data_IF_111959772715
#
_entry.id   IF_111959772715
#
_cell.length_a   1.000
_cell.length_b   1.000
_cell.length_c   1.000
_cell.angle_alpha   90.00
_cell.angle_beta   90.00
_cell.angle_gamma   90.00
#
_symmetry.space_group_name_H-M   'P 1'
#
loop_
_entity.id
_entity.type
_entity.pdbx_description
1 polymer ?
#
# COMPACT_ATOMS: atom_id res chain seq x y z
N UNK A 1 -19.38 7.74 11.37
CA UNK A 1 -19.29 7.27 10.35
C UNK A 1 -19.03 6.00 10.19
N UNK A 2 -19.46 4.68 9.22
CA UNK A 2 -18.76 3.40 9.67
C UNK A 2 -17.76 3.47 8.85
N UNK A 3 -16.86 2.48 9.44
CA UNK A 3 -15.68 2.25 8.82
C UNK A 3 -15.55 1.20 7.43
N UNK A 4 -14.87 1.68 6.51
CA UNK A 4 -14.44 0.69 5.56
C UNK A 4 -13.00 0.57 5.13
N UNK A 5 -13.09 -0.70 4.38
CA UNK A 5 -12.01 -1.08 3.90
C UNK A 5 -11.72 -1.74 2.53
N UNK A 6 -11.24 -1.91 1.96
CA UNK A 6 -11.03 -2.55 0.69
C UNK A 6 -10.12 -3.88 1.04
N UNK A 7 -10.43 -4.96 0.55
CA UNK A 7 -10.21 -6.14 0.43
C UNK A 7 -9.42 -6.01 -1.13
N UNK A 8 -8.27 -6.40 -1.43
CA UNK A 8 -7.94 -7.51 -2.78
C UNK A 8 -7.98 -8.26 -2.79
N UNK A 9 -7.83 -9.12 -3.95
CA UNK A 9 -7.68 -10.37 -4.41
C UNK A 9 -6.67 -10.79 -5.23
N UNK A 10 -7.57 -9.98 -6.80
CA UNK A 10 -7.18 -10.29 -7.79
C UNK A 10 -6.95 -8.79 -8.14
N UNK A 11 -5.89 -8.67 -9.33
CA UNK A 11 -6.16 -7.07 -10.05
C UNK A 11 -4.87 -6.85 -11.25
N UNK A 12 -5.71 -6.02 -11.83
CA UNK A 12 -4.45 -5.50 -12.69
C UNK A 12 -4.24 -4.03 -12.74
N UNK A 13 -3.74 -3.44 -13.69
CA UNK A 13 -3.70 -2.00 -13.31
C UNK A 13 -4.53 -1.15 -13.10
N UNK A 14 -6.19 -1.35 -13.67
CA UNK A 14 -6.97 -0.66 -13.16
C UNK A 14 -7.25 -1.08 -11.73
N UNK A 15 -6.81 -1.83 -10.84
CA UNK A 15 -6.94 -2.30 -9.81
C UNK A 15 -5.99 -1.60 -8.81
N UNK A 16 -4.79 -1.60 -9.66
CA UNK A 16 -3.87 -0.28 -8.76
C UNK A 16 -3.85 1.27 -8.75
N UNK A 17 -5.07 1.70 -10.05
CA UNK A 17 -5.27 3.21 -9.50
C UNK A 17 -6.49 2.94 -8.69
N UNK A 18 -7.17 2.06 -8.54
CA UNK A 18 -8.27 2.03 -7.88
C UNK A 18 -8.05 1.99 -6.05
N UNK A 19 -6.83 0.97 -5.82
CA UNK A 19 -6.36 0.89 -4.27
C UNK A 19 -5.36 2.02 -4.23
N UNK A 20 -5.03 3.23 -4.96
CA UNK A 20 -4.60 4.23 -5.09
C UNK A 20 -5.70 5.26 -5.05
N UNK A 21 -6.19 5.28 -5.19
CA UNK A 21 -7.78 6.08 -4.89
C UNK A 21 -8.17 6.41 -3.79
N UNK A 22 -8.58 4.61 -3.52
CA UNK A 22 -9.05 4.52 -2.04
C UNK A 22 -7.66 4.95 -0.78
N UNK A 23 -6.66 4.43 -0.77
CA UNK A 23 -5.68 4.85 0.24
C UNK A 23 -5.16 6.22 0.00
N UNK A 24 -4.61 6.88 -1.12
CA UNK A 24 -4.46 8.50 -1.25
C UNK A 24 -5.46 9.15 -0.71
N UNK A 25 -6.09 9.37 -1.72
CA UNK A 25 -7.10 10.30 -1.51
C UNK A 25 -8.33 10.32 -0.80
N UNK A 26 -9.11 8.98 -0.52
CA UNK A 26 -10.11 8.72 0.30
C UNK A 26 -10.23 8.24 2.12
N UNK A 27 -8.42 8.12 2.38
CA UNK A 27 -8.02 7.76 3.23
C UNK A 27 -8.68 6.30 3.83
N UNK A 28 -8.82 5.35 2.68
CA UNK A 28 -9.35 3.65 2.89
C UNK A 28 -8.62 3.00 2.70
N UNK A 29 -7.92 2.07 4.59
CA UNK A 29 -7.33 1.09 4.41
C UNK A 29 -7.49 0.38 3.31
N UNK A 30 -6.15 -0.66 2.98
CA UNK A 30 -6.35 -1.88 1.81
C UNK A 30 -6.06 -2.68 2.55
N UNK A 31 -6.47 -4.11 2.83
CA UNK A 31 -5.93 -5.17 2.88
C UNK A 31 -5.66 -6.15 1.56
N UNK A 32 -4.34 -7.00 1.51
CA UNK A 32 -4.11 -7.43 0.58
C UNK A 32 -3.36 -8.92 0.53
N UNK A 33 -4.34 -9.96 -0.47
CA UNK A 33 -3.72 -11.22 0.08
C UNK A 33 -2.73 -11.87 -0.98
N UNK A 34 -1.61 -11.94 -0.59
CA UNK A 34 -0.61 -11.93 -0.95
C UNK A 34 -0.70 -13.74 -1.91
N UNK A 35 -0.31 -13.85 -2.95
CA UNK A 35 -0.37 -14.98 -3.61
C UNK A 35 -1.29 -15.18 -4.60
N UNK A 36 -2.36 -14.59 -4.33
CA UNK A 36 -3.90 -14.81 -4.92
C UNK A 36 -3.73 -13.60 -6.83
N UNK A 37 -2.87 -12.97 -6.84
CA UNK A 37 -3.15 -12.18 -7.99
C UNK A 37 -2.28 -11.25 -8.26
N UNK A 38 -1.62 -10.90 -9.34
CA UNK A 38 -0.71 -10.14 -10.10
C UNK A 38 -0.89 -8.53 -9.58
N UNK A 39 -1.48 -8.29 -8.91
CA UNK A 39 -2.22 -6.72 -8.57
C UNK A 39 -1.71 -6.63 -6.84
N UNK A 40 -1.85 -7.96 -6.32
CA UNK A 40 -1.60 -8.22 -4.90
C UNK A 40 -0.47 -8.58 -4.56
N UNK A 41 0.62 -9.36 -5.48
CA UNK A 41 1.68 -9.53 -5.28
C UNK A 41 2.74 -8.80 -5.68
N UNK A 42 2.71 -7.48 -6.61
CA UNK A 42 2.84 -6.20 -7.05
C UNK A 42 3.13 -5.36 -5.50
N UNK A 43 2.19 -5.34 -5.06
CA UNK A 43 1.96 -4.47 -3.84
C UNK A 43 2.75 -5.46 -2.58
N UNK A 44 2.94 -6.64 -2.41
CA UNK A 44 3.23 -7.81 -1.50
C UNK A 44 4.80 -7.45 -1.29
N UNK A 45 5.47 -7.28 -2.71
CA UNK A 45 6.50 -7.52 -3.07
C UNK A 45 7.18 -6.01 -2.69
N UNK A 46 6.71 -4.81 -3.33
CA UNK A 46 6.79 -3.99 -3.19
C UNK A 46 6.75 -3.18 -1.52
N UNK A 47 6.07 -3.87 -1.20
CA UNK A 47 5.76 -3.56 0.33
C UNK A 47 6.98 -4.00 1.53
N UNK A 48 7.43 -5.27 1.02
CA UNK A 48 8.04 -6.05 1.64
C UNK A 48 10.02 -5.74 1.68
N UNK A 49 10.06 -5.22 0.04
CA UNK A 49 11.06 -4.54 -0.40
C UNK A 49 11.49 -3.13 0.39
N UNK A 50 10.12 -1.94 -0.13
CA UNK A 50 10.43 -1.10 0.99
C UNK A 50 10.76 -1.15 2.19
N UNK A 51 10.26 -1.60 2.92
CA UNK A 51 10.09 -1.97 4.40
C UNK A 51 12.05 -2.67 4.74
N UNK A 52 11.99 -3.86 3.71
CA UNK A 52 13.51 -3.78 3.77
C UNK A 52 15.07 -2.68 3.82
N UNK A 53 14.55 -2.40 2.60
CA UNK A 53 15.24 -0.71 2.15
C UNK A 53 15.23 -0.07 3.12
N UNK A 54 14.51 0.60 3.84
CA UNK A 54 13.73 1.56 4.77
C UNK A 54 14.45 1.10 6.45
N UNK A 55 13.95 -0.43 6.56
CA UNK A 55 14.82 -0.51 8.03
C UNK A 55 16.90 -0.58 7.96
N UNK A 56 17.25 -1.21 6.51
CA UNK A 56 18.25 -0.80 6.31
C UNK A 56 19.35 0.25 6.72
N UNK A 57 18.26 1.32 6.43
CA UNK A 57 19.04 2.74 6.94
C UNK A 57 18.60 2.83 8.51
N UNK A 58 17.73 2.51 8.68
CA UNK A 58 17.90 2.59 10.09
C UNK A 58 18.22 1.80 11.12
N UNK A 59 19.07 0.83 10.78
CA UNK A 59 20.14 0.33 11.58
C UNK A 59 21.46 0.60 11.31
N UNK A 60 21.84 1.54 10.59
CA UNK A 60 22.68 2.11 10.02
C UNK A 60 23.29 3.19 11.03
N UNK A 61 22.07 3.61 11.39
CA UNK A 61 22.07 4.82 12.36
C UNK A 61 21.48 4.57 13.78
N UNK A 62 22.59 4.08 14.74
CA UNK A 62 22.73 3.94 16.28
C UNK A 62 22.70 5.46 16.69
N UNK A 63 22.36 6.30 15.49
CA UNK A 63 22.97 7.69 16.34
C UNK A 63 21.50 8.23 15.93
N UNK A 64 20.51 8.93 16.81
CA UNK A 64 19.19 10.25 16.17
C UNK A 64 19.89 11.16 16.07
N UNK A 65 20.17 11.54 14.85
CA UNK A 65 20.70 12.76 14.10
C UNK A 65 19.79 13.13 13.17
N UNK A 66 19.60 14.75 13.40
CA UNK A 66 19.15 15.23 12.30
C UNK A 66 19.52 14.91 11.29
N UNK A 67 19.08 14.41 10.55
CA UNK A 67 19.11 13.62 8.93
C UNK A 67 18.99 14.90 7.96
N UNK A 68 19.68 15.40 7.21
CA UNK A 68 19.30 16.79 6.69
C UNK A 68 18.19 16.16 5.31
N UNK A 69 17.34 17.08 5.54
CA UNK A 69 16.16 16.89 4.26
C UNK A 69 16.38 16.58 2.97
N UNK A 70 17.24 17.09 2.52
CA UNK A 70 17.95 16.52 1.22
C UNK A 70 19.04 15.55 1.00
N UNK A 71 19.37 15.29 1.96
CA UNK A 71 20.14 13.65 2.31
C UNK A 71 18.87 12.70 2.29
N UNK A 72 17.99 12.79 2.96
CA UNK A 72 16.73 11.96 3.16
C UNK A 72 16.28 11.84 1.29
N UNK A 73 15.97 13.09 1.28
CA UNK A 73 15.15 13.05 -0.13
C UNK A 73 16.14 12.26 -1.38
N UNK A 74 17.02 12.39 -1.48
CA UNK A 74 18.03 11.99 -2.03
C UNK A 74 17.98 10.44 -2.22
N UNK A 75 17.77 10.06 -0.96
CA UNK A 75 17.80 8.77 -0.17
C UNK A 75 16.63 7.93 -1.07
N UNK A 76 15.22 8.74 -0.48
CA UNK A 76 14.57 8.06 -1.00
C UNK A 76 14.20 8.17 -2.47
N UNK A 77 15.16 8.98 -3.48
CA UNK A 77 15.10 8.94 -4.97
C UNK A 77 16.04 7.35 -5.25
N UNK A 78 16.64 7.24 -4.82
CA UNK A 78 17.65 6.04 -4.76
C UNK A 78 16.74 4.77 -5.05
N UNK A 79 16.29 4.81 -3.22
CA UNK A 79 15.46 3.79 -2.95
C UNK A 79 14.51 3.17 -4.02
N UNK A 80 13.60 4.36 -4.54
CA UNK A 80 12.81 4.98 -6.10
C UNK A 80 13.28 3.42 -7.34
N UNK A 81 14.37 4.20 -7.16
CA UNK A 81 14.83 3.80 -8.67
C UNK A 81 15.11 2.50 -8.44
N UNK A 82 15.63 1.53 -7.12
CA UNK A 82 15.95 0.45 -6.64
C UNK A 82 14.30 -0.49 -6.72
N UNK A 83 13.92 0.20 -5.98
CA UNK A 83 12.35 -0.57 -6.19
C UNK A 83 11.85 -0.79 -7.44
N UNK A 84 11.91 0.15 -8.50
CA UNK A 84 11.33 0.18 -9.77
C UNK A 84 12.19 -1.39 -10.30
N UNK A 85 13.44 -0.52 -10.12
CA UNK A 85 14.38 -2.35 -10.98
C UNK A 85 13.82 -3.68 -10.32
N UNK A 86 13.51 -3.80 -8.91
CA UNK A 86 13.67 -4.85 -8.46
C UNK A 86 11.96 -5.53 -8.76
N UNK A 87 11.16 -4.40 -9.24
CA UNK A 87 9.77 -4.69 -9.60
C UNK A 87 9.32 -4.80 -11.31
N UNK A 88 10.20 -4.73 -11.89
CA UNK A 88 10.60 -4.88 -12.76
C UNK A 88 9.53 -5.55 -13.94
N UNK A 89 9.44 -6.80 -13.53
CA UNK A 89 8.94 -8.07 -13.84
C UNK A 89 7.83 -8.32 -13.75
N UNK A 90 7.29 -7.73 -12.34
CA UNK A 90 6.05 -7.92 -11.62
C UNK A 90 4.69 -6.41 -12.73
N UNK A 91 5.85 -5.46 -12.71
CA UNK A 91 5.20 -4.32 -13.88
C UNK A 91 5.20 -4.66 -15.29
N UNK A 92 5.56 -5.92 -15.67
CA UNK A 92 5.52 -5.89 -17.09
C UNK A 92 4.14 -7.15 -17.05
N UNK A 93 4.39 -7.80 -15.55
CA UNK A 93 3.22 -9.07 -15.85
C UNK A 93 2.09 -8.24 -15.88
N UNK A 94 1.88 -7.07 -14.90
CA UNK A 94 0.46 -6.84 -14.50
C UNK A 94 0.33 -5.39 -15.91
N UNK A 95 0.75 -5.41 -16.41
CA UNK A 95 0.45 -4.23 -18.00
C UNK A 95 0.10 -4.80 -19.02
N UNK A 96 0.50 -6.49 -18.99
CA UNK A 96 0.29 -7.16 -19.99
C UNK A 96 0.61 -6.96 -21.41
N UNK A 97 0.57 -7.76 -22.45
CA UNK A 97 1.10 -7.54 -24.00
C UNK A 97 0.39 -5.72 -24.40
N UNK A 98 0.82 -4.91 -24.68
CA UNK A 98 0.48 -3.90 -25.01
C UNK A 98 -0.44 -3.75 -26.28
N UNK A 99 -1.36 -4.94 -26.30
CA UNK A 99 -2.34 -4.68 -27.94
C UNK A 99 -3.48 -4.00 -27.62
N UNK A 100 -3.51 -2.36 -27.56
CA UNK A 100 -5.29 -1.58 -27.55
C UNK A 100 -4.35 -0.63 -28.84
N UNK A 101 -4.84 -0.16 -30.04
CA UNK A 101 -5.14 0.90 -30.72
C UNK A 101 -5.55 2.06 -29.91
N UNK A 102 -4.88 3.20 -29.67
CA UNK A 102 -5.74 4.13 -29.11
C UNK A 102 -7.18 4.62 -30.00
N UNK A 103 -7.76 4.37 -28.90
CA UNK A 103 -9.19 5.06 -29.06
C UNK A 103 -9.45 6.37 -28.56
N UNK A 104 -9.94 7.38 -28.89
CA UNK A 104 -9.42 8.64 -28.36
C UNK A 104 -10.89 9.48 -27.79
N UNK A 105 -11.45 8.26 -27.00
CA UNK A 105 -12.93 9.21 -26.65
C UNK A 105 -13.46 8.97 -25.56
N UNK A 106 -12.79 8.80 -24.56
CA UNK A 106 -12.58 8.97 -23.27
C UNK A 106 -12.33 10.63 -22.28
N UNK A 107 -12.97 11.57 -22.36
CA UNK A 107 -12.91 12.57 -21.27
C UNK A 107 -12.80 12.48 -20.32
N UNK A 108 -11.21 11.66 -19.89
CA UNK A 108 -10.66 11.67 -18.08
C UNK A 108 -9.32 12.55 -18.32
N UNK A 109 -9.76 13.90 -17.65
CA UNK A 109 -8.77 14.63 -17.17
C UNK A 109 -7.49 14.35 -17.87
N UNK A 110 -6.35 15.43 -18.17
CA UNK A 110 -5.10 15.44 -18.81
C UNK A 110 -4.50 16.12 -17.57
N UNK A 111 -3.79 15.48 -16.72
CA UNK A 111 -3.00 15.69 -16.65
C UNK A 111 -2.47 14.65 -15.47
N UNK A 112 -0.93 14.49 -15.59
CA UNK A 112 -0.50 13.46 -14.39
C UNK A 112 -0.40 11.52 -15.06
N UNK A 113 -0.41 10.86 -15.88
CA UNK A 113 -0.74 9.61 -16.98
C UNK A 113 0.89 8.74 -15.66
N UNK A 114 0.41 8.86 -14.54
CA UNK A 114 1.35 8.35 -13.66
C UNK A 114 1.24 6.81 -13.56
N UNK A 115 2.69 6.08 -14.02
CA UNK A 115 2.38 4.50 -13.94
C UNK A 115 1.98 4.15 -13.20
N UNK A 116 1.85 2.59 -13.29
CA UNK A 116 1.56 1.77 -12.13
C UNK A 116 2.64 1.71 -11.13
N UNK A 117 4.03 1.95 -11.49
CA UNK A 117 5.37 2.08 -10.55
C UNK A 117 4.55 2.80 -9.27
N UNK A 118 4.37 4.40 -10.47
CA UNK A 118 4.22 5.52 -9.34
C UNK A 118 2.91 5.45 -8.37
N UNK A 119 1.95 5.00 -8.79
CA UNK A 119 0.76 4.58 -7.74
C UNK A 119 0.95 3.74 -7.01
N UNK A 120 1.65 2.51 -6.91
CA UNK A 120 2.40 1.89 -6.38
C UNK A 120 3.08 2.21 -4.82
N UNK A 121 4.20 3.73 -5.53
CA UNK A 121 5.40 3.37 -4.79
C UNK A 121 4.62 4.98 -3.84
N UNK A 122 3.86 5.85 -4.34
CA UNK A 122 2.93 6.79 -3.49
C UNK A 122 2.28 5.82 -2.48
N UNK A 123 1.30 4.99 -2.63
CA UNK A 123 0.63 4.08 -2.01
C UNK A 123 1.33 3.58 -0.47
N UNK A 124 2.95 3.16 -0.95
CA UNK A 124 3.61 2.46 0.21
C UNK A 124 4.47 3.68 0.97
N UNK A 125 5.15 4.82 0.59
CA UNK A 125 5.69 5.76 0.64
C UNK A 125 4.81 6.68 1.64
N UNK A 126 3.74 6.97 1.01
CA UNK A 126 3.37 7.90 1.70
C UNK A 126 2.02 7.82 3.01
N UNK A 127 1.45 6.22 2.98
CA UNK A 127 0.17 5.40 3.11
C UNK A 127 0.16 4.18 3.73
N UNK A 128 1.97 3.82 3.88
CA UNK A 128 1.70 2.42 4.70
C UNK A 128 1.55 2.12 5.72
N UNK A 129 0.70 3.15 6.73
CA UNK A 129 -0.49 2.64 7.67
C UNK A 129 -1.24 1.99 7.30
N UNK A 130 -1.98 2.11 5.77
CA UNK A 130 -3.52 1.96 5.38
C UNK A 130 -2.98 0.90 4.50
N UNK A 131 -1.57 0.52 4.61
CA UNK A 131 -1.50 -1.10 3.72
C UNK A 131 -1.30 -2.57 4.48
N UNK A 132 -2.26 -3.44 4.43
CA UNK A 132 -1.60 -4.18 5.30
C UNK A 132 -1.93 -5.55 4.26
N UNK A 133 -0.83 -6.27 4.27
CA UNK A 133 -0.56 -7.55 3.53
C UNK A 133 -0.67 -8.96 4.03
N UNK A 134 -1.33 -10.18 3.77
CA UNK A 134 -1.69 -11.19 4.39
C UNK A 134 -1.30 -12.23 3.55
N UNK A 135 -0.18 -12.97 3.50
CA UNK A 135 0.34 -14.43 2.69
C UNK A 135 -0.45 -15.43 2.94
N UNK A 136 -1.44 -16.09 1.66
CA UNK A 136 -1.66 -17.20 1.95
C UNK A 136 -1.20 -18.45 1.94
N UNK A 137 0.23 -18.44 1.87
CA UNK A 137 1.22 -19.30 1.23
C UNK A 137 1.53 -19.50 2.78
N UNK A 138 1.38 -19.16 3.95
CA UNK A 138 2.32 -19.54 4.91
C UNK A 138 1.46 -20.19 5.66
N UNK A 139 2.21 -21.74 5.19
CA UNK A 139 2.48 -23.17 5.67
C UNK A 139 2.34 -22.91 7.45
N UNK A 140 1.87 -22.02 7.97
CA UNK A 140 1.77 -21.93 9.45
C UNK A 140 0.44 -22.78 10.19
N UNK A 141 0.69 -23.43 10.66
CA UNK A 141 -0.98 -24.35 11.31
C UNK A 141 -1.99 -23.54 11.82
N UNK A 142 -2.16 -22.35 11.70
CA UNK A 142 -3.06 -21.15 11.77
C UNK A 142 -3.43 -20.48 10.48
N UNK A 143 -4.58 -20.93 10.03
CA UNK A 143 -5.44 -20.28 8.47
C UNK A 143 -5.15 -18.66 8.81
N UNK A 144 -4.72 -17.97 8.00
CA UNK A 144 -4.94 -16.39 7.85
C UNK A 144 -6.37 -16.20 8.26
N UNK A 145 -6.18 -15.40 9.49
CA UNK A 145 -7.49 -14.67 10.03
C UNK A 145 -7.47 -13.46 9.35
N UNK A 146 -8.64 -13.43 8.17
CA UNK A 146 -8.71 -12.22 7.53
C UNK A 146 -9.47 -11.17 8.15
N UNK A 147 -10.49 -11.88 9.15
CA UNK A 147 -11.39 -10.75 10.11
C UNK A 147 -10.56 -9.90 11.31
N UNK A 148 -9.68 -11.04 11.68
CA UNK A 148 -8.30 -10.19 11.96
C UNK A 148 -7.28 -9.30 11.01
N UNK A 149 -7.18 -9.10 9.87
CA UNK A 149 -6.51 -8.33 9.74
C UNK A 149 -7.14 -7.53 9.02
N UNK A 150 -8.63 -7.63 9.28
CA UNK A 150 -9.45 -6.34 8.49
C UNK A 150 -9.63 -5.67 9.36
N UNK A 151 -9.13 -5.99 10.78
CA UNK A 151 -9.47 -5.45 11.95
C UNK A 151 -8.59 -4.86 12.29
N UNK A 152 -7.09 -4.96 12.05
CA UNK A 152 -6.20 -4.30 11.94
C UNK A 152 -5.85 -3.60 11.12
N UNK A 153 -6.32 -4.01 10.19
CA UNK A 153 -6.03 -2.75 8.96
C UNK A 153 -6.90 -1.49 9.44
N UNK A 154 -8.41 -1.57 9.78
CA UNK A 154 -8.36 -0.36 10.50
C UNK A 154 -8.18 0.62 11.55
N UNK A 155 -7.48 -0.71 12.51
CA UNK A 155 -7.17 0.17 13.91
C UNK A 155 -5.79 0.50 13.32
N UNK A 156 -4.69 0.00 12.56
CA UNK A 156 -3.85 0.73 12.18
C UNK A 156 -3.80 2.30 11.06
N UNK A 157 -4.80 1.93 10.54
CA UNK A 157 -4.91 3.34 9.82
C UNK A 157 -5.48 4.63 10.73
N UNK A 158 -6.13 4.21 11.89
CA UNK A 158 -6.50 5.24 13.05
C UNK A 158 -5.64 5.98 13.86
N UNK A 159 -4.50 4.94 13.95
CA UNK A 159 -3.77 5.46 14.77
C UNK A 159 -2.52 6.05 14.52
N UNK A 160 -2.51 6.46 13.33
CA UNK A 160 -1.87 7.74 12.50
C UNK A 160 -2.35 9.24 12.88
N UNK A 161 -3.75 9.36 13.66
CA UNK A 161 -4.19 10.32 13.94
C UNK A 161 -4.04 10.86 15.65
N UNK A 162 -3.06 10.93 16.05
CA UNK A 162 -3.04 11.51 17.40
C UNK A 162 -3.97 12.62 18.33
N UNK A 163 -4.48 12.51 19.14
CA UNK A 163 -5.14 13.37 20.24
C UNK A 163 -6.61 14.15 19.54
N UNK A 164 -7.57 13.54 18.03
CA UNK A 164 -8.56 14.14 17.82
C UNK A 164 -9.96 13.05 18.72
N UNK A 165 -10.82 14.23 19.00
CA UNK A 165 -11.61 13.35 19.40
C UNK A 165 -12.31 12.69 18.71
N UNK A 166 -12.39 12.55 17.16
CA UNK A 166 -12.81 11.73 15.83
C UNK A 166 -12.26 10.27 15.99
N UNK A 167 -10.69 10.78 16.16
CA UNK A 167 -10.09 9.26 16.58
C UNK A 167 -10.26 8.34 18.06
N UNK A 168 -10.68 8.85 19.02
CA UNK A 168 -11.26 8.52 20.20
C UNK A 168 -12.69 7.57 19.77
N UNK A 169 -13.58 8.29 19.07
CA UNK A 169 -14.84 7.85 19.07
C UNK A 169 -14.55 6.95 17.66
N UNK A 170 -13.85 6.50 16.99
CA UNK A 170 -13.24 6.05 15.84
C UNK A 170 -12.63 4.50 16.57
N UNK A 171 -11.75 4.52 17.33
CA UNK A 171 -11.70 3.47 17.98
C UNK A 171 -12.50 2.36 19.60
N UNK A 172 -13.34 3.85 19.56
CA UNK A 172 -14.70 3.26 20.20
C UNK A 172 -16.04 2.29 19.51
N UNK A 173 -15.57 2.95 18.11
CA UNK A 173 -16.54 1.90 17.07
C UNK A 173 -15.99 1.15 16.78
N UNK A 174 -14.68 0.64 16.65
CA UNK A 174 -13.98 -0.84 16.30
C UNK A 174 -13.77 -1.35 17.30
N UNK A 175 -13.58 -1.31 18.67
CA UNK A 175 -14.25 -1.84 19.93
C UNK A 175 -15.21 -2.09 19.93
N UNK A 176 -16.26 -1.55 19.54
CA UNK A 176 -17.64 -2.28 19.46
C UNK A 176 -17.84 -3.03 18.25
N UNK A 177 -17.34 -2.92 17.07
CA UNK A 177 -17.29 -4.27 15.86
C UNK A 177 -16.19 -5.12 16.58
N UNK A 178 -15.58 -5.43 17.74
CA UNK A 178 -14.63 -6.42 18.11
C UNK A 178 -15.41 -7.27 19.02
N UNK A 179 -16.31 -6.74 19.67
CA UNK A 179 -17.13 -7.24 20.60
C UNK A 179 -18.44 -7.80 19.87
N UNK A 180 -18.92 -7.71 18.97
CA UNK A 180 -20.17 -7.87 18.48
C UNK A 180 -19.96 -9.64 17.13
#
# INVERSE_FOLDING_TARGET
>A
PVPVVLLVVEGGPNTVRTVHEAVVENNIPAVFLEGTGRCCDLFAKAFHLYNEYRRNIESDDETSVNIDPDTLAKYYDELKIKLREDLKDELLSINGPVDIPATPDNHAHLTDNKDNFELVYECIHTRRNFLHIISLSSRHLVEPDIDLAILQALLKATSDKKGCEATIKRKREQLRLALE
#
